data_IF_642792469661
#
_entry.id   IF_642792469661
#
_cell.length_a   1.000
_cell.length_b   1.000
_cell.length_c   1.000
_cell.angle_alpha   90.00
_cell.angle_beta   90.00
_cell.angle_gamma   90.00
#
_symmetry.space_group_name_H-M   'P 1'
#
loop_
_entity.id
_entity.type
_entity.pdbx_description
1 polymer ?
#
# COMPACT_ATOMS: atom_id res chain seq x y z
N UNK A 1 26.60 -6.31 -71.40
CA UNK A 1 26.17 -5.37 -70.32
C UNK A 1 25.14 -5.46 -69.30
N UNK A 2 25.05 -6.19 -68.48
CA UNK A 2 24.32 -6.93 -67.58
C UNK A 2 23.75 -5.58 -66.42
N UNK A 3 22.94 -5.22 -66.35
CA UNK A 3 22.08 -4.05 -65.22
C UNK A 3 21.85 -4.75 -64.34
N UNK A 4 23.01 -4.20 -63.15
CA UNK A 4 22.57 -4.67 -61.58
C UNK A 4 21.50 -3.87 -60.59
N UNK A 5 20.95 -4.36 -61.09
CA UNK A 5 19.61 -3.86 -59.75
C UNK A 5 19.97 -3.96 -58.27
N UNK A 6 20.79 -3.27 -57.58
CA UNK A 6 20.87 -3.38 -56.14
C UNK A 6 19.44 -3.04 -55.71
N UNK A 7 19.07 -3.79 -55.25
CA UNK A 7 17.59 -3.74 -54.38
C UNK A 7 18.37 -3.17 -52.98
N UNK A 8 18.00 -1.69 -52.64
CA UNK A 8 18.17 -1.58 -51.50
C UNK A 8 17.40 -2.09 -50.34
N UNK A 9 17.38 -3.07 -49.48
CA UNK A 9 16.44 -3.08 -48.63
C UNK A 9 17.07 -2.37 -47.43
N UNK A 10 15.70 -1.13 -47.67
CA UNK A 10 15.89 -0.80 -46.37
C UNK A 10 15.13 -1.38 -45.50
N UNK A 11 16.13 -1.85 -43.95
CA UNK A 11 15.53 -2.09 -43.20
C UNK A 11 15.36 -1.16 -42.27
N UNK A 12 13.56 -1.49 -42.32
CA UNK A 12 12.77 -0.41 -41.79
C UNK A 12 13.11 -0.96 -40.16
N UNK A 13 13.69 -0.39 -39.65
CA UNK A 13 14.06 -0.78 -37.89
C UNK A 13 12.81 0.13 -37.21
N UNK A 14 11.79 -1.05 -37.51
CA UNK A 14 10.73 -0.73 -36.38
C UNK A 14 10.91 -0.87 -35.41
N UNK A 15 11.74 0.63 -34.68
CA UNK A 15 12.07 0.17 -33.16
C UNK A 15 10.53 -0.07 -32.89
N UNK A 16 10.69 -0.91 -31.58
CA UNK A 16 9.32 -1.18 -30.78
C UNK A 16 9.40 -0.50 -29.61
N UNK A 17 9.98 0.97 -30.05
CA UNK A 17 9.08 1.80 -28.57
C UNK A 17 8.11 1.32 -28.44
N UNK A 18 8.01 0.58 -27.18
CA UNK A 18 6.64 0.02 -26.56
C UNK A 18 5.97 1.42 -26.18
N UNK A 19 5.59 2.10 -26.35
CA UNK A 19 4.31 2.96 -25.96
C UNK A 19 3.67 2.24 -24.80
N UNK A 20 3.94 1.45 -23.68
CA UNK A 20 3.54 1.11 -22.22
C UNK A 20 3.05 2.49 -21.83
N UNK A 21 2.41 3.10 -21.95
CA UNK A 21 1.85 4.54 -21.37
C UNK A 21 2.36 4.04 -19.57
N UNK A 22 3.45 4.53 -19.20
CA UNK A 22 3.99 4.26 -17.84
C UNK A 22 2.89 5.43 -16.91
N UNK A 23 1.88 4.15 -16.27
CA UNK A 23 1.16 5.06 -15.39
C UNK A 23 1.65 5.88 -14.25
N UNK A 24 1.72 6.70 -13.90
CA UNK A 24 2.38 8.17 -12.83
C UNK A 24 1.87 7.10 -11.20
N UNK A 25 2.97 7.85 -10.79
CA UNK A 25 2.57 7.41 -9.15
C UNK A 25 1.45 8.71 -8.80
N UNK A 26 0.31 7.97 -8.03
CA UNK A 26 -0.79 8.19 -7.20
C UNK A 26 -0.43 8.50 -5.95
N UNK A 27 -1.10 9.21 -5.48
CA UNK A 27 -0.95 9.70 -3.75
C UNK A 27 -2.45 10.03 -2.73
N UNK A 28 -2.68 9.12 -2.31
CA UNK A 28 -3.27 9.22 -1.09
C UNK A 28 -2.99 10.02 0.02
N UNK A 29 -3.11 11.38 -0.49
CA UNK A 29 -2.48 12.73 0.65
C UNK A 29 -3.25 12.96 1.95
N UNK A 30 -3.46 12.60 3.15
CA UNK A 30 -4.11 13.17 4.26
C UNK A 30 -4.15 14.50 4.76
N UNK A 31 -3.28 15.26 4.06
CA UNK A 31 -3.91 16.60 4.11
C UNK A 31 -4.71 17.16 3.10
N UNK A 32 -5.07 16.62 2.01
CA UNK A 32 -6.58 16.82 1.57
C UNK A 32 -7.60 16.19 1.78
N UNK A 33 -7.43 15.85 2.63
CA UNK A 33 -8.65 14.89 3.31
C UNK A 33 -9.61 15.41 4.11
N UNK A 34 -10.58 15.53 4.27
CA UNK A 34 -11.10 16.62 5.53
C UNK A 34 -10.87 15.89 6.88
N UNK A 35 -10.05 17.15 7.71
CA UNK A 35 -10.57 16.13 9.15
C UNK A 35 -11.36 15.80 9.92
N UNK A 36 -10.89 15.01 11.22
CA UNK A 36 -12.19 15.01 11.83
C UNK A 36 -12.16 12.76 11.74
N UNK A 37 -12.95 12.65 12.65
CA UNK A 37 -13.64 11.00 12.86
C UNK A 37 -13.82 10.46 11.90
N UNK A 38 -13.36 9.08 11.45
CA UNK A 38 -13.91 8.06 9.78
C UNK A 38 -15.82 8.63 9.99
N UNK A 39 -16.11 7.92 9.41
CA UNK A 39 -17.57 7.88 9.35
C UNK A 39 -17.62 6.41 9.35
N UNK A 40 -18.39 5.79 10.37
CA UNK A 40 -19.05 4.71 11.38
C UNK A 40 -20.13 4.09 9.77
N UNK A 41 -19.65 2.72 9.85
CA UNK A 41 -20.14 1.67 9.21
C UNK A 41 -20.69 0.52 9.92
N UNK A 42 -21.27 -0.08 10.76
CA UNK A 42 -21.68 -1.17 11.44
C UNK A 42 -20.61 -1.28 11.97
N UNK A 43 -19.50 -2.62 12.55
CA UNK A 43 -18.44 -2.57 13.56
C UNK A 43 -17.22 -1.50 12.84
N UNK A 44 -17.45 -1.14 12.06
CA UNK A 44 -16.05 -0.66 11.16
C UNK A 44 -15.84 1.18 11.24
N UNK A 45 -15.17 1.79 11.19
CA UNK A 45 -15.12 3.35 10.84
C UNK A 45 -14.22 3.13 9.36
N UNK A 46 -15.20 4.10 8.25
CA UNK A 46 -14.85 3.70 7.05
C UNK A 46 -14.32 5.37 6.70
N UNK A 47 -13.42 5.83 5.63
CA UNK A 47 -13.27 6.86 5.15
C UNK A 47 -13.16 6.06 3.53
N UNK A 48 -13.73 6.83 2.36
CA UNK A 48 -13.37 6.87 1.11
C UNK A 48 -13.29 7.89 0.23
N UNK A 49 -11.69 7.99 -0.08
CA UNK A 49 -11.11 9.04 -0.84
C UNK A 49 -11.08 8.96 -2.43
N UNK A 50 -11.63 9.67 -3.31
CA UNK A 50 -11.55 9.84 -4.95
C UNK A 50 -9.53 10.22 -4.87
N UNK A 51 -9.14 9.27 -5.34
CA UNK A 51 -7.69 9.45 -6.03
C UNK A 51 -7.10 9.04 -7.42
N UNK A 52 -6.23 10.13 -8.08
CA UNK A 52 -5.69 9.07 -9.28
C UNK A 52 -6.84 8.59 -10.41
N UNK A 53 -8.30 8.46 -10.41
CA UNK A 53 -9.28 7.97 -11.49
C UNK A 53 -9.98 6.88 -10.57
N UNK A 54 -9.59 6.65 -9.57
CA UNK A 54 -10.45 5.65 -8.53
C UNK A 54 -10.39 6.07 -7.46
N UNK A 55 -11.04 5.21 -6.14
CA UNK A 55 -11.02 5.65 -5.02
C UNK A 55 -10.15 4.62 -3.86
N UNK A 56 -9.51 5.11 -3.01
CA UNK A 56 -9.18 4.50 -2.05
C UNK A 56 -10.34 4.91 -0.72
N UNK A 57 -10.57 2.93 -0.15
CA UNK A 57 -11.13 2.94 0.85
C UNK A 57 -10.38 2.53 2.08
N UNK A 58 -10.29 3.53 2.76
CA UNK A 58 -9.48 2.68 3.94
C UNK A 58 -10.81 2.46 5.33
N UNK A 59 -10.58 1.08 6.21
CA UNK A 59 -11.49 0.70 6.97
C UNK A 59 -10.84 0.35 8.51
N UNK A 60 -11.55 0.58 9.22
CA UNK A 60 -10.57 0.44 10.47
C UNK A 60 -11.63 -0.04 11.75
N UNK A 61 -11.14 -1.42 11.71
CA UNK A 61 -12.23 -2.33 12.89
C UNK A 61 -11.50 -2.30 13.89
N UNK A 62 -12.39 -2.80 15.18
CA UNK A 62 -11.66 -3.10 16.72
C UNK A 62 -12.60 -4.46 16.55
N UNK A 63 -11.74 -5.57 17.04
CA UNK A 63 -11.87 -7.12 17.83
C UNK A 63 -13.21 -6.57 18.46
N UNK A 64 -13.88 -7.95 19.01
CA UNK A 64 -15.05 -7.28 20.26
C UNK A 64 -14.70 -7.41 21.52
N UNK A 65 -13.17 -7.25 21.72
CA UNK A 65 -12.30 -6.98 22.84
C UNK A 65 -11.58 -5.51 22.49
N UNK A 66 -12.10 -4.83 21.93
CA UNK A 66 -11.04 -3.65 21.26
C UNK A 66 -12.06 -2.45 21.15
N UNK A 67 -12.14 -1.39 22.65
CA UNK A 67 -12.71 -0.05 22.25
C UNK A 67 -11.97 0.88 21.24
N UNK A 68 -12.37 1.63 20.26
CA UNK A 68 -11.76 2.95 19.51
C UNK A 68 -12.48 3.64 20.15
N UNK A 69 -11.03 4.94 20.72
CA UNK A 69 -11.15 5.78 21.86
C UNK A 69 -11.02 7.03 21.31
N UNK A 70 -11.22 7.86 21.98
CA UNK A 70 -10.72 9.53 22.55
C UNK A 70 -9.65 9.67 22.43
N UNK A 71 -9.09 10.77 21.80
CA UNK A 71 -7.86 10.84 22.00
C UNK A 71 -7.05 12.12 21.27
N UNK A 72 -5.96 12.76 22.05
CA UNK A 72 -5.30 13.96 21.19
C UNK A 72 -5.90 15.53 22.06
N UNK A 73 -5.37 16.55 21.57
CA UNK A 73 -6.44 17.74 21.45
C UNK A 73 -7.96 17.52 21.47
N UNK A 74 -8.70 18.11 22.32
CA UNK A 74 -10.11 17.89 22.28
C UNK A 74 -10.99 16.73 22.08
N UNK A 75 -9.99 15.94 22.66
CA UNK A 75 -10.60 14.11 22.50
C UNK A 75 -11.36 14.13 21.54
N UNK A 76 -10.61 13.87 20.58
CA UNK A 76 -11.32 13.61 18.94
C UNK A 76 -11.07 11.80 18.56
N UNK A 77 -12.74 11.79 18.65
CA UNK A 77 -12.55 10.10 18.69
C UNK A 77 -12.04 9.54 17.20
N UNK A 78 -11.07 8.41 17.35
CA UNK A 78 -9.96 8.39 16.56
C UNK A 78 -11.25 6.39 16.21
N UNK A 79 -11.23 6.13 14.40
CA UNK A 79 -9.78 6.52 14.09
C UNK A 79 -10.61 7.91 13.26
N UNK A 80 -9.39 8.78 12.74
CA UNK A 80 -9.64 10.25 12.67
C UNK A 80 -8.22 10.35 11.45
N UNK A 81 -8.54 11.22 10.78
CA UNK A 81 -7.81 11.83 10.17
C UNK A 81 -7.13 13.55 10.71
N UNK A 82 -6.30 13.41 10.75
CA UNK A 82 -5.57 14.58 12.08
C UNK A 82 -4.13 14.73 11.90
N UNK A 83 -3.56 16.16 11.74
CA UNK A 83 -2.21 16.23 12.31
C UNK A 83 -1.79 16.54 13.32
N UNK A 84 -2.55 16.48 14.39
CA UNK A 84 -2.31 16.47 16.21
C UNK A 84 -1.71 15.23 16.80
N UNK A 85 -1.96 14.31 16.15
CA UNK A 85 -1.51 12.79 16.63
C UNK A 85 -0.85 11.99 16.06
N UNK A 86 0.32 11.00 16.02
CA UNK A 86 1.14 9.94 15.67
C UNK A 86 1.96 10.40 14.27
N UNK A 87 2.71 11.70 14.74
CA UNK A 87 3.15 12.71 13.03
C UNK A 87 4.31 11.70 12.51
N UNK A 88 4.87 11.12 13.60
CA UNK A 88 6.17 10.39 13.42
C UNK A 88 7.24 11.30 12.99
N UNK A 89 7.03 12.72 13.74
CA UNK A 89 8.47 13.47 13.75
C UNK A 89 8.44 13.59 12.35
N UNK A 90 6.97 14.04 11.12
CA UNK A 90 7.21 14.94 9.95
C UNK A 90 6.97 16.37 10.01
N UNK A 91 7.34 17.04 9.12
CA UNK A 91 7.02 18.63 9.34
C UNK A 91 5.49 19.01 9.04
N UNK A 92 5.14 19.80 9.93
CA UNK A 92 3.46 20.05 9.89
C UNK A 92 3.07 20.17 9.07
N UNK A 93 3.80 20.25 7.57
CA UNK A 93 2.76 21.20 6.15
C UNK A 93 2.75 19.62 5.47
N UNK A 94 3.22 18.29 6.38
CA UNK A 94 2.95 16.64 5.63
C UNK A 94 2.46 16.01 6.99
N UNK A 95 1.94 16.52 8.06
CA UNK A 95 1.23 15.94 9.25
C UNK A 95 0.09 15.38 9.46
N UNK A 96 -0.58 15.35 8.62
CA UNK A 96 -2.06 15.07 8.67
C UNK A 96 -2.00 13.40 8.23
N UNK A 97 -2.36 12.45 9.13
CA UNK A 97 -2.09 10.74 9.25
C UNK A 97 -3.55 10.75 9.26
N UNK A 98 -3.95 8.99 9.57
CA UNK A 98 -5.30 8.70 10.13
C UNK A 98 -4.52 8.13 11.22
N UNK A 99 -5.07 8.38 12.40
CA UNK A 99 -4.71 8.19 13.35
C UNK A 99 -5.59 7.37 14.27
N UNK A 100 -5.77 5.90 14.83
CA UNK A 100 -6.07 5.28 15.66
C UNK A 100 -5.84 4.71 17.19
N UNK A 101 -6.70 5.32 17.96
CA UNK A 101 -6.50 4.88 19.18
C UNK A 101 -7.55 3.31 19.49
N UNK A 102 -6.77 2.58 20.16
CA UNK A 102 -7.72 1.78 20.72
C UNK A 102 -7.54 1.13 22.13
N UNK A 103 -8.32 0.70 23.15
CA UNK A 103 -8.23 0.51 24.56
C UNK A 103 -8.45 -1.26 24.32
N UNK A 104 -7.42 -1.89 24.76
CA UNK A 104 -7.16 -3.71 24.06
C UNK A 104 -7.61 -4.32 25.40
N UNK A 105 -8.32 -4.83 25.66
CA UNK A 105 -9.31 -5.75 26.77
C UNK A 105 -9.31 -7.35 26.62
N UNK A 106 -7.94 -7.98 26.43
CA UNK A 106 -7.95 -9.26 26.76
C UNK A 106 -8.89 -10.39 27.23
N UNK A 107 -9.93 -10.97 27.17
CA UNK A 107 -10.71 -11.73 27.87
C UNK A 107 -10.69 -13.38 27.51
N UNK A 108 -11.39 -14.01 28.03
CA UNK A 108 -11.75 -15.21 27.97
C UNK A 108 -11.82 -15.84 26.74
N UNK A 109 -12.41 -14.99 25.93
CA UNK A 109 -13.55 -15.31 24.77
C UNK A 109 -12.57 -14.52 23.66
N UNK A 110 -11.79 -13.55 23.46
CA UNK A 110 -10.90 -12.85 22.78
C UNK A 110 -9.65 -12.65 23.56
N UNK A 111 -8.97 -13.51 23.46
CA UNK A 111 -6.92 -13.17 23.85
C UNK A 111 -6.33 -12.72 23.06
N UNK A 112 -6.43 -12.07 22.14
CA UNK A 112 -5.70 -11.29 21.36
C UNK A 112 -6.40 -10.55 20.89
N UNK A 113 -7.30 -9.26 21.15
CA UNK A 113 -7.50 -8.31 21.19
C UNK A 113 -6.74 -7.79 19.88
N UNK A 114 -7.24 -6.70 18.82
CA UNK A 114 -6.69 -6.67 17.25
C UNK A 114 -7.73 -4.95 17.17
N UNK A 115 -6.86 -4.58 16.23
CA UNK A 115 -7.48 -3.06 15.30
C UNK A 115 -6.92 -4.00 14.01
N UNK A 116 -7.76 -4.33 12.94
CA UNK A 116 -7.74 -4.86 11.83
C UNK A 116 -7.91 -3.13 10.83
N UNK A 117 -7.00 -3.19 10.10
CA UNK A 117 -6.63 -1.81 8.69
C UNK A 117 -7.02 -2.75 7.49
N UNK A 118 -8.10 -2.52 6.34
CA UNK A 118 -7.93 -2.87 5.08
C UNK A 118 -8.21 -1.31 4.62
N UNK A 119 -7.23 -1.23 3.67
CA UNK A 119 -6.70 -0.66 2.40
C UNK A 119 -7.00 -0.98 0.70
N UNK A 120 -8.84 -0.59 0.16
CA UNK A 120 -8.94 -0.94 -0.64
C UNK A 120 -8.44 -0.04 -1.72
N UNK A 121 -7.89 0.05 -2.63
CA UNK A 121 -8.11 0.47 -4.08
C UNK A 121 -8.69 -0.04 -5.10
N UNK A 122 -10.27 0.76 -5.24
CA UNK A 122 -11.37 0.85 -6.08
C UNK A 122 -11.22 1.46 -7.66
N UNK A 123 -11.72 1.14 -8.51
CA UNK A 123 -11.77 1.57 -9.52
C UNK A 123 -10.04 1.13 -10.16
N UNK A 124 -9.55 0.39 -9.59
CA UNK A 124 -8.46 0.20 -10.60
C UNK A 124 -8.36 -1.20 -10.72
N UNK A 125 -8.96 -1.39 -11.94
CA UNK A 125 -9.32 -2.75 -12.25
C UNK A 125 -8.39 -4.00 -12.41
N UNK A 126 -6.92 -3.63 -12.67
CA UNK A 126 -6.01 -4.34 -12.47
C UNK A 126 -5.04 -4.29 -11.60
N UNK A 127 -5.37 -3.87 -10.30
CA UNK A 127 -4.74 -3.33 -9.34
C UNK A 127 -4.02 -2.51 -9.29
N UNK A 128 -3.25 -2.14 -7.98
CA UNK A 128 -2.27 -1.11 -7.93
C UNK A 128 -0.47 -1.83 -7.31
N UNK A 129 0.31 -1.05 -8.11
CA UNK A 129 1.91 -1.60 -7.62
C UNK A 129 2.43 -0.10 -6.88
N UNK A 130 3.47 -0.83 -6.58
CA UNK A 130 5.03 -0.09 -5.90
C UNK A 130 4.43 0.58 -4.58
N UNK A 131 3.24 -0.04 -4.13
CA UNK A 131 2.54 1.04 -2.79
C UNK A 131 3.20 1.29 -1.33
N UNK A 132 3.29 2.26 -1.18
CA UNK A 132 4.22 3.06 -0.03
C UNK A 132 3.58 3.78 0.80
N UNK A 133 3.98 3.44 1.95
CA UNK A 133 3.12 4.07 3.20
C UNK A 133 4.08 4.00 4.62
N UNK A 134 3.80 5.15 5.31
CA UNK A 134 4.80 4.83 6.95
C UNK A 134 3.27 4.38 7.50
N UNK A 135 3.94 3.86 8.93
CA UNK A 135 3.30 3.53 9.92
C UNK A 135 4.09 4.33 10.99
N UNK A 136 3.08 5.16 11.94
CA UNK A 136 3.82 5.61 13.33
C UNK A 136 3.89 5.39 14.56
N UNK A 137 4.41 5.40 15.28
CA UNK A 137 4.14 5.02 17.09
C UNK A 137 4.02 3.87 17.12
N UNK A 138 4.95 2.90 16.41
CA UNK A 138 5.31 1.72 16.65
C UNK A 138 6.79 1.27 17.50
N UNK A 139 6.24 1.71 18.76
CA UNK A 139 7.72 1.53 19.54
C UNK A 139 7.54 0.55 20.65
N UNK A 140 6.48 -0.05 20.99
CA UNK A 140 6.59 -0.11 22.85
C UNK A 140 6.84 -1.40 22.61
N UNK A 141 7.18 -1.73 23.65
CA UNK A 141 7.95 -3.25 24.04
C UNK A 141 7.59 -3.08 25.99
N UNK A 142 6.94 -3.04 26.30
CA UNK A 142 6.76 -3.25 27.46
C UNK A 142 5.85 -4.60 27.92
N UNK A 143 6.20 -5.62 27.82
CA UNK A 143 6.06 -6.97 27.88
C UNK A 143 5.03 -6.97 29.48
N UNK A 144 4.97 -5.36 30.32
CA UNK A 144 4.18 -5.59 31.50
C UNK A 144 2.97 -4.60 31.08
N UNK A 145 2.88 -3.90 29.94
CA UNK A 145 1.72 -3.11 29.62
C UNK A 145 1.63 -3.45 28.48
N UNK A 146 2.42 -2.88 27.30
CA UNK A 146 1.99 -2.92 26.07
C UNK A 146 3.16 -3.51 25.57
N UNK A 147 2.97 -4.14 23.81
CA UNK A 147 3.81 -4.37 23.09
C UNK A 147 3.30 -4.26 21.46
N UNK A 148 3.93 -3.22 20.88
CA UNK A 148 3.43 -2.44 19.64
C UNK A 148 3.70 -4.11 18.76
N UNK A 149 2.53 -4.42 18.04
CA UNK A 149 2.73 -5.68 16.64
C UNK A 149 2.08 -5.02 15.93
N UNK A 150 2.46 -5.13 14.57
CA UNK A 150 1.40 -5.03 13.31
C UNK A 150 2.25 -6.52 12.15
N UNK A 151 0.98 -6.75 12.19
CA UNK A 151 1.32 -7.89 11.05
C UNK A 151 0.55 -7.78 10.09
N UNK A 152 1.16 -7.43 8.84
CA UNK A 152 0.73 -7.63 7.46
C UNK A 152 0.03 -9.39 6.88
N UNK A 153 -1.27 -9.21 6.80
CA UNK A 153 -1.87 -10.36 6.15
C UNK A 153 -1.65 -10.26 4.80
N UNK A 154 -1.39 -9.35 3.66
CA UNK A 154 -1.33 -9.02 2.70
C UNK A 154 0.35 -9.50 1.94
N UNK A 155 0.41 -10.47 1.16
CA UNK A 155 1.40 -10.99 1.10
C UNK A 155 3.06 -10.43 0.75
N UNK A 156 3.67 -10.27 0.39
CA UNK A 156 4.83 -9.58 -0.72
C UNK A 156 5.43 -8.26 0.38
N UNK A 157 4.65 -7.71 1.16
CA UNK A 157 5.14 -6.61 2.05
C UNK A 157 6.64 -7.03 2.29
N UNK A 158 7.18 -5.85 1.89
CA UNK A 158 8.28 -5.53 2.47
C UNK A 158 8.51 -4.31 3.94
N UNK A 159 9.02 -4.53 5.07
CA UNK A 159 8.84 -3.58 6.46
C UNK A 159 10.39 -3.41 6.33
N UNK A 160 10.40 -2.03 6.70
CA UNK A 160 11.32 -1.18 6.88
C UNK A 160 11.23 -0.29 8.74
N UNK A 161 12.10 -0.67 9.60
CA UNK A 161 11.76 -0.38 10.97
C UNK A 161 12.41 0.79 11.17
N UNK A 162 12.34 1.59 11.57
CA UNK A 162 13.53 2.31 12.71
C UNK A 162 13.82 1.66 13.61
N UNK A 163 14.51 2.91 14.00
CA UNK A 163 15.84 2.31 15.60
C UNK A 163 14.79 1.88 16.88
N UNK A 164 13.37 1.91 16.80
CA UNK A 164 12.72 1.51 18.06
C UNK A 164 12.17 0.12 17.60
N UNK A 165 12.40 -0.86 16.21
CA UNK A 165 11.76 -1.32 15.74
C UNK A 165 12.33 -2.66 15.57
N UNK A 166 11.56 -3.90 15.49
CA UNK A 166 11.90 -5.45 14.76
C UNK A 166 11.47 -5.62 13.75
N UNK A 167 11.57 -6.03 12.74
CA UNK A 167 11.00 -6.96 11.55
C UNK A 167 11.28 -7.81 11.60
N UNK A 168 10.33 -9.19 11.70
CA UNK A 168 10.44 -10.30 11.74
C UNK A 168 9.42 -11.30 11.06
N UNK A 169 9.44 -12.81 11.26
CA UNK A 169 8.16 -13.31 10.55
C UNK A 169 9.06 -13.94 9.36
N UNK A 170 8.04 -15.04 8.85
CA UNK A 170 8.64 -16.07 7.56
C UNK A 170 9.20 -15.20 6.55
N UNK A 171 8.41 -14.13 6.15
CA UNK A 171 8.58 -13.26 5.54
C UNK A 171 8.91 -12.10 5.53
N UNK A 172 8.98 -11.57 6.88
CA UNK A 172 9.60 -9.98 7.22
C UNK A 172 7.99 -9.28 7.37
N UNK A 173 6.96 -9.95 7.57
CA UNK A 173 5.79 -9.23 7.31
C UNK A 173 5.02 -8.83 8.78
N UNK A 174 5.96 -9.15 10.02
CA UNK A 174 5.24 -8.57 11.49
C UNK A 174 6.54 -7.92 11.62
N UNK A 175 6.06 -6.61 12.16
CA UNK A 175 7.48 -5.40 13.08
C UNK A 175 6.40 -5.60 14.19
N UNK A 176 7.46 -5.11 15.44
CA UNK A 176 7.07 -5.26 17.41
C UNK A 176 8.38 -3.73 17.22
N UNK A 177 7.79 -2.90 18.20
CA UNK A 177 8.04 -2.42 18.75
C UNK A 177 9.44 -2.84 19.95
N UNK A 178 10.58 -2.04 19.92
CA UNK A 178 11.51 -2.31 20.75
C UNK A 178 11.90 -1.53 22.12
N UNK A 179 11.24 -0.65 22.07
CA UNK A 179 11.48 0.63 23.42
C UNK A 179 10.51 0.31 24.48
N UNK A 180 11.12 0.10 25.61
CA UNK A 180 10.80 0.18 26.93
C UNK A 180 9.71 0.77 27.81
N UNK A 181 9.77 1.88 27.13
CA UNK A 181 8.96 3.00 27.54
C UNK A 181 7.38 2.71 26.63
N UNK A 182 5.74 3.08 27.14
CA UNK A 182 4.74 3.49 26.03
C UNK A 182 5.25 4.72 25.43
N UNK A 183 5.36 4.76 24.30
CA UNK A 183 4.93 6.21 23.40
C UNK A 183 5.50 6.74 24.08
N UNK A 184 6.11 7.43 22.62
CA UNK A 184 6.99 8.91 22.41
C UNK A 184 6.07 9.97 22.03
N UNK A 185 4.86 9.52 21.65
CA UNK A 185 4.33 10.82 21.23
C UNK A 185 4.04 11.37 19.46
N UNK A 186 3.15 12.25 19.37
CA UNK A 186 3.88 13.03 18.00
C UNK A 186 5.07 13.65 18.13
N UNK A 187 5.91 13.23 16.90
CA UNK A 187 6.89 13.83 16.85
C UNK A 187 8.28 13.37 17.09
N UNK A 188 8.11 12.06 17.55
CA UNK A 188 9.36 11.18 17.44
C UNK A 188 9.60 10.59 15.74
N UNK A 189 10.60 10.39 14.86
CA UNK A 189 10.89 9.44 14.25
C UNK A 189 11.23 7.45 14.44
N UNK A 190 11.60 7.54 15.80
CA UNK A 190 12.03 6.33 16.47
C UNK A 190 11.15 5.30 16.15
N UNK A 191 9.58 5.59 16.00
CA UNK A 191 8.94 4.09 15.99
C UNK A 191 8.12 4.40 14.80
N UNK A 192 8.96 4.79 13.51
CA UNK A 192 8.37 4.59 12.14
C UNK A 192 9.04 3.70 11.48
N UNK A 193 8.03 3.00 10.69
CA UNK A 193 8.03 1.86 9.60
C UNK A 193 7.48 1.80 8.57
N UNK A 194 8.51 1.96 7.60
CA UNK A 194 8.12 1.98 6.15
C UNK A 194 7.63 0.58 5.86
N UNK A 195 6.52 1.25 4.58
CA UNK A 195 6.23 -0.47 4.12
C UNK A 195 5.54 -0.36 2.65
N UNK A 196 6.58 -1.45 1.95
CA UNK A 196 6.30 -1.19 0.61
C UNK A 196 5.74 -2.68 0.13
N UNK A 197 5.21 -2.37 -1.15
CA UNK A 197 4.65 -3.74 -1.75
C UNK A 197 5.33 -3.88 -3.73
N UNK A 198 6.07 -4.15 -3.78
CA UNK A 198 6.95 -4.35 -5.34
C UNK A 198 6.52 -5.24 -5.99
N UNK A 199 5.68 -6.52 -5.84
CA UNK A 199 5.92 -7.65 -6.86
C UNK A 199 4.52 -8.12 -6.99
N UNK A 200 3.06 -7.46 -6.47
CA UNK A 200 2.08 -7.90 -7.50
C UNK A 200 1.15 -7.00 -7.57
N UNK A 201 0.61 -7.04 -8.37
CA UNK A 201 -0.99 -5.94 -8.41
C UNK A 201 -1.76 -6.36 -7.43
N UNK A 202 -2.41 -5.44 -6.37
CA UNK A 202 -3.59 -5.99 -5.57
C UNK A 202 -3.97 -4.71 -5.69
N UNK A 203 -5.54 -4.91 -4.59
CA UNK A 203 -6.44 -4.30 -4.97
C UNK A 203 -7.05 -4.08 -3.47
N UNK A 204 -5.78 -4.54 -2.53
CA UNK A 204 -6.10 -4.55 -0.94
C UNK A 204 -5.12 -5.05 -0.15
N UNK A 205 -4.53 -4.02 0.71
CA UNK A 205 -3.66 -4.21 1.80
C UNK A 205 -4.48 -4.03 2.95
N UNK A 206 -4.10 -5.20 3.72
CA UNK A 206 -4.62 -5.89 5.26
C UNK A 206 -3.54 -5.82 6.48
N UNK A 207 -4.03 -5.39 7.40
CA UNK A 207 -2.89 -5.36 8.75
C UNK A 207 -3.78 -5.54 9.56
N UNK A 208 -3.16 -5.72 10.32
CA UNK A 208 -3.84 -6.47 12.16
C UNK A 208 -2.43 -5.12 13.13
N UNK A 209 -3.16 -4.33 14.13
CA UNK A 209 -2.24 -3.88 14.95
C UNK A 209 -3.06 -4.74 16.32
N UNK A 210 -1.80 -5.35 17.72
CA UNK A 210 -2.50 -5.71 18.67
C UNK A 210 -1.50 -5.93 19.21
N UNK A 211 -2.08 -6.23 20.50
CA UNK A 211 -1.05 -6.75 21.66
C UNK A 211 -0.69 -8.09 22.37
N UNK A 212 0.55 -8.63 21.69
CA UNK A 212 0.73 -9.94 22.02
C UNK A 212 0.74 -10.00 23.68
N UNK A 213 0.84 -9.10 24.31
CA UNK A 213 1.32 -9.34 26.11
C UNK A 213 0.30 -9.66 26.64
N UNK A 214 -0.72 -9.98 26.12
CA UNK A 214 -2.14 -10.30 26.79
C UNK A 214 -2.24 -9.65 27.95
N UNK A 215 -2.17 -7.92 27.99
CA UNK A 215 -2.37 -6.91 28.68
C UNK A 215 -3.47 -5.47 28.42
N UNK A 216 -4.42 -5.53 29.24
CA UNK A 216 -4.98 -4.26 29.19
C UNK A 216 -4.45 -2.99 28.72
N UNK A 217 -4.56 -2.18 27.45
CA UNK A 217 -3.75 -1.25 27.92
C UNK A 217 -4.20 -0.25 26.75
N UNK A 218 -4.27 1.14 26.59
CA UNK A 218 -4.52 1.43 25.73
C UNK A 218 -3.30 2.09 24.74
N UNK A 219 -3.24 1.92 23.54
CA UNK A 219 -1.98 2.11 22.51
C UNK A 219 -2.42 2.65 20.97
N UNK A 220 -2.16 2.89 20.30
CA UNK A 220 -2.42 4.04 19.27
C UNK A 220 -1.48 3.80 17.66
N UNK A 221 -1.83 3.84 17.03
CA UNK A 221 -1.11 3.93 15.52
C UNK A 221 -1.22 4.61 14.74
N UNK A 222 -0.03 5.59 14.07
CA UNK A 222 -0.65 6.11 12.51
C UNK A 222 -0.71 5.74 11.31
N UNK A 223 -1.36 6.16 10.39
CA UNK A 223 -0.93 5.93 9.28
C UNK A 223 -0.32 7.08 8.29
N UNK A 224 0.30 7.46 8.10
CA UNK A 224 0.83 8.40 6.91
C UNK A 224 0.17 8.41 4.85
N UNK A 225 0.75 9.37 4.57
CA UNK A 225 -0.10 9.26 2.96
C UNK A 225 0.36 7.76 2.11
N UNK A 226 -0.68 7.46 1.73
CA UNK A 226 -0.10 6.04 0.70
C UNK A 226 -0.02 6.60 -0.65
N UNK A 227 1.08 6.13 -1.30
CA UNK A 227 1.91 6.41 -2.58
C UNK A 227 1.40 5.03 -3.51
N UNK A 228 1.07 5.00 -4.75
CA UNK A 228 0.84 3.41 -5.09
C UNK A 228 1.23 4.30 -6.63
N UNK A 229 0.77 2.91 -7.91
CA UNK A 229 0.95 3.17 -9.24
C UNK A 229 -0.22 2.05 -9.72
N UNK A 230 -1.09 2.47 -10.23
CA UNK A 230 -1.82 1.86 -10.98
C UNK A 230 -1.43 1.12 -12.03
N UNK A 231 -1.88 -0.08 -12.36
CA UNK A 231 -1.69 -1.07 -13.00
C UNK A 231 -2.46 -0.94 -14.04
N UNK A 232 -1.51 -0.40 -15.39
CA UNK A 232 -2.71 0.24 -16.50
C UNK A 232 -3.10 -1.30 -17.23
N UNK A 233 -4.41 -1.14 -17.57
CA UNK A 233 -5.15 -1.60 -18.82
C UNK A 233 -4.02 -2.49 -19.75
N UNK A 234 -3.98 -3.27 -20.26
CA UNK A 234 -3.30 -3.47 -21.36
C UNK A 234 -4.41 -3.24 -22.78
N UNK A 235 -3.70 -1.95 -23.02
CA UNK A 235 -4.56 -1.16 -24.33
C UNK A 235 -4.85 -2.33 -25.39
N UNK A 236 -5.69 -2.39 -25.36
CA UNK A 236 -6.60 -2.76 -27.06
C UNK A 236 -5.78 -2.20 -27.86
N UNK A 237 -5.11 -1.39 -28.36
CA UNK A 237 -4.28 -1.16 -29.21
C UNK A 237 -2.43 -1.07 -29.01
N UNK A 238 -2.17 -1.38 -27.64
CA UNK A 238 -1.05 -2.28 -27.87
C UNK A 238 -1.08 -3.71 -28.25
N UNK A 239 -2.39 -4.16 -27.60
CA UNK A 239 -2.95 -5.80 -28.30
C UNK A 239 -2.73 -5.66 -29.56
N UNK A 240 -3.46 -4.71 -30.55
CA UNK A 240 -3.56 -4.74 -31.71
C UNK A 240 -2.45 -4.65 -33.14
N UNK A 241 -1.83 -3.91 -32.04
CA UNK A 241 -0.45 -3.61 -32.57
C UNK A 241 0.39 -4.72 -32.59
N UNK A 242 0.79 -5.52 -31.49
CA UNK A 242 1.63 -7.16 -31.46
C UNK A 242 0.86 -8.02 -32.61
N UNK A 243 -0.69 -7.67 -32.79
CA UNK A 243 -1.14 -8.72 -33.48
C UNK A 243 -1.12 -8.41 -35.15
N UNK A 244 -1.44 -7.29 -35.48
CA UNK A 244 -0.52 -6.80 -36.29
C UNK A 244 1.04 -7.20 -36.96
N UNK A 245 2.17 -6.94 -35.97
CA UNK A 245 3.30 -7.08 -35.91
C UNK A 245 3.73 -8.62 -36.20
N UNK A 246 2.40 -9.87 -35.39
CA UNK A 246 2.82 -10.76 -35.55
C UNK A 246 2.18 -11.36 -36.96
N UNK A 247 1.06 -10.89 -37.28
CA UNK A 247 0.62 -11.22 -38.58
C UNK A 247 1.20 -10.70 -39.97
N UNK A 248 2.28 -9.44 -39.81
CA UNK A 248 3.25 -8.99 -40.94
C UNK A 248 4.49 -9.92 -40.77
N UNK A 249 4.97 -10.68 -39.44
CA UNK A 249 5.73 -11.75 -39.57
C UNK A 249 5.32 -12.53 -40.17
N UNK A 250 4.20 -13.13 -39.78
CA UNK A 250 3.93 -14.64 -40.65
C UNK A 250 3.50 -14.27 -41.85
N UNK A 251 3.05 -13.68 -42.64
CA UNK A 251 2.81 -13.21 -44.15
C UNK A 251 4.24 -13.26 -44.68
N UNK A 252 5.24 -12.81 -44.15
CA UNK A 252 6.61 -12.72 -44.70
C UNK A 252 7.12 -14.08 -44.26
N UNK A 253 6.92 -14.90 -43.37
CA UNK A 253 8.00 -16.07 -43.76
C UNK A 253 7.15 -17.26 -44.46
N UNK A 254 5.55 -16.88 -44.49
CA UNK A 254 5.04 -18.11 -46.05
C UNK A 254 5.49 -17.07 -46.84
N UNK A 255 5.43 -15.90 -47.36
CA UNK A 255 5.88 -15.75 -48.75
C UNK A 255 7.19 -16.17 -48.76
N UNK A 256 8.38 -16.17 -48.02
CA UNK A 256 9.47 -16.13 -48.83
C UNK A 256 9.28 -17.93 -48.27
N UNK A 257 8.46 -19.02 -48.12
CA UNK A 257 8.89 -20.64 -48.12
C UNK A 257 7.90 -20.85 -49.58
N UNK A 258 6.89 -20.18 -50.17
CA UNK A 258 6.71 -20.07 -51.63
C UNK A 258 7.43 -19.87 -52.60
N UNK A 259 8.46 -18.52 -52.45
CA UNK A 259 9.53 -18.31 -53.11
C UNK A 259 10.54 -19.04 -53.51
N UNK A 260 10.77 -19.68 -52.73
CA UNK A 260 12.19 -20.88 -52.20
C UNK A 260 11.45 -22.27 -52.70
N UNK A 261 10.36 -22.33 -52.89
CA UNK A 261 9.85 -24.20 -53.36
C UNK A 261 9.52 -23.71 -54.70
N UNK A 262 9.29 -22.72 -55.74
CA UNK A 262 9.39 -22.56 -57.35
C UNK A 262 10.50 -22.06 -57.66
N UNK A 263 11.72 -22.77 -57.19
CA UNK A 263 13.71 -22.84 -57.58
C UNK A 263 13.62 -24.41 -58.09
#
# INVERSE_FOLDING_TARGET
MKKLWIMCLGAVALGSAGLTAQASVVTLNWNDVTQGTLTKSGPAYTELVPVGGGDVKVSVQGSTSTTLEKFGPGSIQTPAVTSTIFNGGLPASESSNLSTVADFHPSAVDSDPTVTFTINFLGYTHGVSNVAFSLFDVDANDTTHFVDRVTFLTPGVGLTGSADNVVSGPSGNVVTGTHGSPNLGAGSSNGNVYVHYNTLPSNQITFVFDNPSGKEALHGIGIGNISFTPVPEASQLAMGLAACALGAFWLRQTGRRKAAGMA
#
